data_IF_464792376348
#
_entry.id   IF_464792376348
#
_cell.length_a   1.000
_cell.length_b   1.000
_cell.length_c   1.000
_cell.angle_alpha   90.00
_cell.angle_beta   90.00
_cell.angle_gamma   90.00
#
_symmetry.space_group_name_H-M   'P 1'
#
loop_
_entity.id
_entity.type
_entity.pdbx_description
1 polymer ?
#
# COMPACT_ATOMS: atom_id res chain seq x y z
N UNK A 1 4.60 -5.24 -25.41
CA UNK A 1 4.20 -6.18 -25.14
C UNK A 1 2.88 -6.00 -24.36
N UNK A 2 1.67 -6.55 -24.36
CA UNK A 2 0.60 -6.70 -23.73
C UNK A 2 0.91 -7.89 -22.79
N UNK A 3 0.98 -7.36 -21.32
CA UNK A 3 0.71 -8.41 -19.92
C UNK A 3 -0.55 -9.38 -20.11
N UNK A 4 -1.08 -9.89 -21.03
CA UNK A 4 -2.20 -10.36 -21.18
C UNK A 4 -2.53 -11.36 -20.40
N UNK A 5 -1.23 -11.89 -19.85
CA UNK A 5 -1.25 -13.24 -18.52
C UNK A 5 -1.20 -12.77 -17.34
N UNK A 6 -1.57 -11.49 -17.01
CA UNK A 6 -1.96 -11.15 -15.76
C UNK A 6 -3.30 -10.77 -15.96
N UNK A 7 -4.21 -10.33 -16.43
CA UNK A 7 -5.37 -10.53 -16.52
C UNK A 7 -5.81 -12.35 -16.74
N UNK A 8 -5.45 -12.99 -16.84
CA UNK A 8 -5.93 -14.43 -16.83
C UNK A 8 -5.61 -15.01 -15.34
N UNK A 9 -4.39 -14.56 -14.98
CA UNK A 9 -4.37 -15.00 -13.39
C UNK A 9 -5.80 -15.34 -12.12
N UNK A 10 -5.57 -16.21 -11.52
CA UNK A 10 -6.96 -16.24 -10.68
C UNK A 10 -6.98 -14.57 -9.77
N UNK A 11 -7.97 -14.07 -9.14
CA UNK A 11 -7.77 -12.90 -8.61
C UNK A 11 -7.24 -13.32 -6.80
N UNK A 12 -7.68 -14.41 -6.12
CA UNK A 12 -7.00 -14.89 -5.11
C UNK A 12 -5.26 -14.69 -5.19
N UNK A 13 -4.82 -15.16 -6.42
CA UNK A 13 -3.31 -15.59 -6.69
C UNK A 13 -2.73 -14.33 -6.72
N UNK A 14 -3.27 -12.86 -7.53
CA UNK A 14 -3.36 -11.60 -7.36
C UNK A 14 -3.01 -11.41 -5.87
N UNK A 15 -4.01 -11.45 -5.07
CA UNK A 15 -4.22 -11.02 -3.94
C UNK A 15 -2.96 -12.07 -2.99
N UNK A 16 -2.87 -12.78 -3.17
CA UNK A 16 -1.81 -13.51 -3.06
C UNK A 16 -0.21 -12.80 -2.81
N UNK A 17 -0.23 -13.12 -4.07
CA UNK A 17 0.91 -11.77 -4.59
C UNK A 17 1.32 -10.39 -4.24
N UNK A 18 0.16 -9.29 -4.10
CA UNK A 18 0.25 -8.33 -3.18
C UNK A 18 0.88 -8.25 -2.05
N UNK A 19 -0.28 -9.32 -0.86
CA UNK A 19 -0.16 -9.41 0.87
C UNK A 19 1.37 -9.46 0.11
N UNK A 20 2.39 -10.84 -0.19
CA UNK A 20 3.43 -10.82 -0.08
C UNK A 20 4.48 -9.78 -0.44
N UNK A 21 3.91 -9.19 -1.82
CA UNK A 21 5.03 -7.55 -2.36
C UNK A 21 5.18 -6.18 -0.80
N UNK A 22 3.39 -6.31 -0.71
CA UNK A 22 3.37 -5.42 0.08
C UNK A 22 4.12 -5.77 1.88
N UNK A 23 4.13 -6.37 2.23
CA UNK A 23 4.46 -7.00 3.75
C UNK A 23 6.14 -7.01 3.23
N UNK A 24 6.72 -6.94 2.23
CA UNK A 24 8.06 -6.61 2.15
C UNK A 24 8.81 -5.31 2.19
N UNK A 25 7.62 -4.50 2.19
CA UNK A 25 8.01 -3.10 2.22
C UNK A 25 8.19 -3.00 3.89
N UNK A 26 8.01 -4.13 4.75
CA UNK A 26 7.83 -3.42 6.00
C UNK A 26 9.88 -3.81 6.47
N UNK A 27 9.63 -4.81 5.57
CA UNK A 27 10.93 -5.83 6.45
C UNK A 27 11.94 -5.18 5.16
N UNK A 28 11.96 -4.74 4.25
CA UNK A 28 13.04 -3.94 3.51
C UNK A 28 13.20 -3.03 4.34
N UNK A 29 11.94 -1.99 4.63
CA UNK A 29 12.40 -0.70 5.24
C UNK A 29 13.33 -1.11 6.91
N UNK A 30 13.17 -2.24 7.54
CA UNK A 30 13.65 -2.83 8.51
C UNK A 30 14.88 -3.15 7.68
N UNK A 31 15.18 -3.79 6.88
CA UNK A 31 16.74 -4.29 6.36
C UNK A 31 17.76 -2.58 6.19
N UNK A 32 17.02 -1.58 5.63
CA UNK A 32 17.64 -0.34 4.69
C UNK A 32 17.75 0.49 6.11
N UNK A 33 17.61 0.45 7.06
CA UNK A 33 17.81 1.01 8.43
C UNK A 33 19.23 1.11 8.92
N UNK A 34 19.81 -0.08 8.38
CA UNK A 34 20.95 -0.53 9.13
C UNK A 34 22.13 0.09 8.06
N UNK A 35 22.06 0.62 7.40
CA UNK A 35 22.38 0.90 6.00
C UNK A 35 22.12 2.39 5.32
N UNK A 36 21.18 2.67 5.78
CA UNK A 36 20.91 4.53 5.16
C UNK A 36 20.05 5.04 5.67
N UNK A 37 19.59 6.86 5.40
CA UNK A 37 18.58 7.59 5.96
C UNK A 37 17.52 7.19 5.29
N UNK A 38 16.65 6.95 6.07
CA UNK A 38 14.89 6.47 5.61
C UNK A 38 14.57 7.38 4.44
N UNK A 39 14.80 8.73 4.27
CA UNK A 39 14.30 9.40 3.41
C UNK A 39 14.92 9.03 2.07
N UNK A 40 16.66 8.85 2.33
CA UNK A 40 17.74 8.68 0.83
C UNK A 40 16.79 7.13 0.44
N UNK A 41 16.78 5.89 1.10
CA UNK A 41 16.34 4.89 0.56
C UNK A 41 14.89 5.19 -0.09
N UNK A 42 13.95 5.44 0.40
CA UNK A 42 12.96 5.99 -0.04
C UNK A 42 12.81 7.00 -1.46
N UNK A 43 13.91 7.87 -1.50
CA UNK A 43 13.94 8.54 -2.77
C UNK A 43 14.58 7.71 -4.01
N UNK A 44 15.61 7.15 -3.30
CA UNK A 44 16.03 5.94 -4.50
C UNK A 44 15.22 4.80 -5.20
N UNK A 45 14.25 4.58 -4.13
CA UNK A 45 13.45 3.47 -4.25
C UNK A 45 12.63 3.97 -5.85
N UNK A 46 11.80 4.89 -5.38
CA UNK A 46 11.24 5.61 -6.98
C UNK A 46 11.86 6.05 -7.91
N UNK A 47 12.65 7.05 -7.72
CA UNK A 47 13.90 7.22 -8.63
C UNK A 47 14.32 6.20 -9.80
N UNK A 48 15.19 4.98 -9.04
CA UNK A 48 15.29 3.65 -9.70
C UNK A 48 14.34 3.37 -10.70
N UNK A 49 12.87 3.02 -9.61
CA UNK A 49 11.74 2.10 -10.63
C UNK A 49 11.20 3.49 -12.04
N UNK A 50 11.55 4.70 -11.20
CA UNK A 50 11.27 5.96 -12.72
C UNK A 50 12.09 5.61 -13.88
N UNK A 51 13.45 5.73 -13.87
CA UNK A 51 14.59 5.36 -14.72
C UNK A 51 14.10 4.06 -15.35
N UNK A 52 13.66 2.78 -14.27
CA UNK A 52 13.79 1.58 -15.37
C UNK A 52 12.75 1.34 -15.89
N UNK A 53 11.62 1.73 -15.53
CA UNK A 53 10.06 1.69 -16.36
C UNK A 53 10.16 3.33 -17.61
N UNK A 54 10.94 3.61 -17.76
CA UNK A 54 10.85 4.68 -18.70
C UNK A 54 11.14 4.59 -20.31
N UNK A 55 11.89 3.39 -20.56
CA UNK A 55 11.80 2.46 -22.02
C UNK A 55 10.72 1.72 -22.37
N UNK A 56 10.26 1.36 -21.27
CA UNK A 56 9.13 0.60 -21.73
C UNK A 56 7.48 1.72 -21.72
N UNK A 57 7.72 3.04 -21.08
CA UNK A 57 6.55 3.57 -21.15
C UNK A 57 6.32 5.13 -22.00
N UNK A 58 7.97 5.62 -22.16
CA UNK A 58 7.78 6.74 -22.69
C UNK A 58 7.25 6.91 -24.68
N UNK A 59 6.85 6.20 -25.29
CA UNK A 59 5.98 5.85 -26.07
C UNK A 59 4.06 6.47 -25.61
N UNK A 60 3.80 5.62 -24.56
CA UNK A 60 2.49 5.64 -24.71
C UNK A 60 2.63 7.21 -23.82
N UNK A 61 3.48 7.30 -23.32
CA UNK A 61 3.78 9.28 -22.50
C UNK A 61 3.21 10.02 -23.29
N UNK A 62 4.12 10.05 -24.32
CA UNK A 62 4.01 11.00 -25.43
C UNK A 62 2.55 11.73 -25.77
N UNK A 63 1.90 10.29 -26.19
CA UNK A 63 0.66 10.33 -26.48
C UNK A 63 -0.12 10.28 -26.07
N UNK A 64 -0.07 10.58 -24.31
CA UNK A 64 -0.96 10.36 -23.16
C UNK A 64 -1.89 11.98 -23.25
N UNK A 65 -2.79 12.80 -22.77
CA UNK A 65 -3.09 13.92 -22.58
C UNK A 65 -2.76 14.77 -21.36
N UNK A 66 -2.19 15.09 -20.84
CA UNK A 66 -2.32 16.36 -20.14
C UNK A 66 -2.96 16.05 -18.72
N UNK A 67 -3.77 15.91 -19.25
CA UNK A 67 -5.13 16.30 -17.66
C UNK A 67 -5.03 14.68 -17.40
N UNK A 68 -4.94 13.47 -18.05
CA UNK A 68 -4.75 12.50 -17.77
C UNK A 68 -3.61 11.94 -16.76
N UNK A 69 -2.57 12.86 -17.44
CA UNK A 69 -1.16 12.87 -16.49
C UNK A 69 -1.10 13.08 -15.34
N UNK A 70 -2.37 14.73 -15.60
CA UNK A 70 -2.60 15.54 -14.05
C UNK A 70 -3.34 14.51 -13.10
N UNK A 71 -4.12 13.69 -13.75
CA UNK A 71 -5.13 12.52 -12.72
C UNK A 71 -4.08 11.41 -12.18
N UNK A 72 -3.34 10.79 -12.89
CA UNK A 72 -1.83 10.14 -12.13
C UNK A 72 -1.16 10.82 -11.29
N UNK A 73 -0.42 11.88 -11.68
CA UNK A 73 0.53 12.27 -10.72
C UNK A 73 -0.54 12.84 -9.27
N UNK A 74 -1.66 13.58 -9.45
CA UNK A 74 -2.40 13.30 -8.25
C UNK A 74 -2.61 12.01 -7.11
N UNK A 75 -2.77 11.28 -8.03
CA UNK A 75 -2.69 10.10 -7.19
C UNK A 75 -1.68 9.75 -6.24
N UNK A 76 -0.33 9.69 -7.47
CA UNK A 76 0.88 9.35 -7.31
C UNK A 76 1.20 10.16 -5.78
N UNK A 77 0.72 11.35 -5.58
CA UNK A 77 1.18 12.58 -4.86
C UNK A 77 0.20 11.71 -3.58
N UNK A 78 -1.32 11.21 -3.45
CA UNK A 78 -2.14 10.91 -2.36
C UNK A 78 -1.34 9.63 -2.23
N UNK A 79 -1.35 8.34 -3.20
CA UNK A 79 -1.26 7.08 -2.68
C UNK A 79 0.33 6.48 -2.27
N UNK A 80 1.67 7.24 -3.35
CA UNK A 80 2.81 7.34 -2.62
C UNK A 80 3.56 8.27 -2.05
N UNK A 81 3.38 9.32 -2.18
CA UNK A 81 4.37 10.93 -1.34
C UNK A 81 3.40 10.78 -0.36
N UNK A 82 1.86 10.92 -0.15
CA UNK A 82 1.33 11.40 0.95
C UNK A 82 1.40 10.00 1.90
N UNK A 83 0.80 9.05 1.94
CA UNK A 83 1.20 7.64 2.52
C UNK A 83 2.45 7.46 3.00
N UNK A 84 3.39 7.14 2.13
CA UNK A 84 4.72 7.21 2.84
C UNK A 84 5.48 8.00 4.02
N UNK A 85 4.90 9.98 3.03
CA UNK A 85 5.19 10.77 3.89
C UNK A 85 4.41 10.62 5.50
N UNK A 86 3.10 10.56 5.32
CA UNK A 86 2.46 9.85 6.83
C UNK A 86 3.41 9.42 8.08
N UNK A 87 3.53 8.22 7.05
CA UNK A 87 4.56 7.30 8.30
C UNK A 87 5.72 7.29 8.23
N UNK A 88 6.71 7.70 7.64
CA UNK A 88 7.87 8.08 8.37
C UNK A 88 7.97 9.51 9.00
N UNK A 89 7.34 10.53 8.47
CA UNK A 89 7.05 11.63 9.51
C UNK A 89 6.55 11.20 11.17
N UNK A 90 5.73 10.83 11.00
CA UNK A 90 5.12 10.10 12.10
C UNK A 90 6.34 9.09 12.87
N UNK A 91 7.02 8.62 12.35
CA UNK A 91 8.16 7.77 13.01
C UNK A 91 9.18 8.63 13.38
N UNK A 92 9.77 9.57 12.61
CA UNK A 92 10.66 10.56 13.10
C UNK A 92 10.21 11.39 14.35
N UNK A 93 8.85 11.58 14.08
CA UNK A 93 8.65 12.69 15.68
C UNK A 93 8.71 11.89 16.79
N UNK A 94 8.69 10.12 16.34
CA UNK A 94 8.98 9.30 17.58
C UNK A 94 8.11 8.40 18.04
N UNK A 95 6.53 8.59 16.68
CA UNK A 95 5.54 7.15 16.90
C UNK A 95 5.99 6.21 16.78
N UNK A 96 6.08 5.23 18.06
CA UNK A 96 6.84 3.54 17.35
C UNK A 96 6.16 3.02 15.95
N UNK A 97 7.23 2.52 15.15
CA UNK A 97 6.66 1.83 14.40
C UNK A 97 5.88 0.76 14.07
N UNK A 98 5.55 0.23 15.12
CA UNK A 98 4.18 -0.85 14.59
C UNK A 98 3.36 -0.29 14.91
N UNK A 99 2.97 1.39 15.97
CA UNK A 99 2.09 1.85 15.80
C UNK A 99 1.62 2.49 14.43
N UNK A 100 2.73 3.35 14.02
CA UNK A 100 2.22 3.80 12.44
C UNK A 100 2.35 2.53 11.58
N UNK A 101 2.41 1.55 11.94
CA UNK A 101 2.20 0.46 11.18
C UNK A 101 0.79 0.06 11.09
N UNK A 102 0.41 -0.18 12.55
CA UNK A 102 -1.05 -0.35 12.70
C UNK A 102 -2.21 0.50 12.40
N UNK A 103 -1.55 2.20 12.12
CA UNK A 103 -2.56 3.11 11.32
C UNK A 103 -2.52 2.95 10.19
N UNK A 104 -1.43 2.80 9.36
CA UNK A 104 -1.37 2.78 8.07
C UNK A 104 -2.22 1.16 7.51
N UNK A 105 -2.27 0.55 8.64
CA UNK A 105 -2.95 -0.95 7.92
C UNK A 105 -4.68 -0.83 8.10
N UNK A 106 -5.05 -0.02 8.90
CA UNK A 106 -6.40 0.66 9.23
C UNK A 106 -7.23 1.07 7.74
N UNK A 107 -6.62 0.95 6.88
CA UNK A 107 -6.87 1.24 5.20
C UNK A 107 -8.12 0.88 5.01
N UNK A 108 -8.58 -0.54 5.36
CA UNK A 108 -9.89 -1.29 4.95
C UNK A 108 -10.95 -0.80 5.55
N UNK A 109 -10.75 0.22 7.03
CA UNK A 109 -11.63 0.93 7.68
C UNK A 109 -11.74 2.24 6.60
N UNK A 110 -10.75 2.55 6.65
CA UNK A 110 -10.76 3.91 6.57
C UNK A 110 -11.41 4.09 4.87
N UNK A 111 -11.41 3.22 3.53
CA UNK A 111 -12.16 2.90 2.56
C UNK A 111 -13.27 3.01 2.76
N UNK A 112 -13.67 1.95 3.78
CA UNK A 112 -15.14 1.84 3.99
C UNK A 112 -15.69 3.08 4.44
N UNK A 113 -15.29 3.70 4.76
CA UNK A 113 -16.28 5.17 5.92
C UNK A 113 -15.94 6.05 4.67
N UNK A 114 -14.89 6.42 3.78
CA UNK A 114 -14.95 7.56 2.53
C UNK A 114 -15.75 6.66 1.43
N UNK A 115 -16.15 5.12 1.44
CA UNK A 115 -17.22 5.10 0.43
C UNK A 115 -18.10 5.10 0.87
N UNK A 116 -18.65 4.86 2.25
CA UNK A 116 -20.07 5.09 3.00
C UNK A 116 -20.56 6.70 2.90
N UNK A 117 -18.98 7.26 2.83
CA UNK A 117 -19.75 9.16 3.18
C UNK A 117 -19.81 9.50 1.44
N UNK A 118 -18.78 8.87 0.32
CA UNK A 118 -18.51 9.96 -0.79
C UNK A 118 -19.21 9.21 -2.04
N UNK A 119 -19.61 7.54 -1.76
CA UNK A 119 -20.12 6.79 -3.07
C UNK A 119 -22.05 6.34 -3.38
N UNK A 120 -22.59 7.19 -2.06
CA UNK A 120 -23.67 6.73 -1.57
C UNK A 120 -24.08 4.97 -1.45
N UNK A 121 -22.86 4.17 -1.49
CA UNK A 121 -23.39 3.46 -1.64
C UNK A 121 -23.30 2.51 -0.06
N UNK A 122 -24.01 2.24 0.15
CA UNK A 122 -24.78 1.43 1.58
C UNK A 122 -23.87 -0.03 1.89
N UNK A 123 -22.83 0.41 2.56
CA UNK A 123 -21.85 -0.94 2.84
C UNK A 123 -22.57 -1.95 3.73
N UNK A 124 -23.15 -3.20 3.07
CA UNK A 124 -23.85 -4.31 3.71
C UNK A 124 -23.16 -3.95 5.14
N UNK A 125 -24.25 -4.68 6.45
CA UNK A 125 -23.83 -4.85 7.76
C UNK A 125 -22.53 -5.55 7.91
N UNK A 126 -23.09 -7.12 6.82
CA UNK A 126 -21.91 -8.28 6.27
C UNK A 126 -20.43 -7.61 6.36
N UNK A 127 -20.27 -6.75 5.45
CA UNK A 127 -18.92 -6.18 5.31
C UNK A 127 -18.12 -5.38 6.40
N UNK A 128 -19.24 -5.06 7.03
CA UNK A 128 -18.62 -3.89 8.37
C UNK A 128 -18.20 -5.12 9.35
N UNK A 129 -18.95 -6.28 9.56
CA UNK A 129 -18.88 -7.43 10.39
C UNK A 129 -17.49 -7.66 10.02
N UNK A 130 -16.91 -8.23 9.01
CA UNK A 130 -16.37 -8.91 8.71
C UNK A 130 -14.51 -7.86 8.35
N UNK A 131 -14.87 -6.65 8.19
CA UNK A 131 -13.99 -5.25 9.04
C UNK A 131 -13.55 -5.71 10.11
N UNK A 132 -14.47 -5.93 10.93
CA UNK A 132 -14.65 -5.48 12.16
C UNK A 132 -13.47 -6.60 12.63
N UNK A 133 -13.80 -7.69 12.02
CA UNK A 133 -13.10 -9.28 12.78
C UNK A 133 -11.85 -9.19 12.10
N UNK A 134 -11.40 -8.56 10.82
CA UNK A 134 -10.59 -7.99 10.64
C UNK A 134 -9.37 -7.57 11.39
N UNK A 135 -9.94 -6.45 11.62
CA UNK A 135 -9.23 -5.32 12.22
C UNK A 135 -8.95 -6.24 14.19
N UNK A 136 -9.64 -7.21 14.60
CA UNK A 136 -10.05 -7.19 15.67
C UNK A 136 -8.64 -8.24 15.70
N UNK A 137 -8.44 -9.03 14.86
CA UNK A 137 -7.31 -10.03 14.35
C UNK A 137 -6.37 -9.18 14.31
N UNK A 138 -5.78 -8.20 13.46
CA UNK A 138 -5.07 -7.61 13.07
C UNK A 138 -4.24 -6.99 14.52
N UNK A 139 -5.06 -6.62 15.28
CA UNK A 139 -4.81 -5.64 17.00
C UNK A 139 -4.57 -7.26 17.78
N UNK A 140 -5.00 -8.45 17.88
CA UNK A 140 -4.44 -9.28 18.45
C UNK A 140 -3.10 -9.63 17.85
N UNK A 141 -2.49 -10.10 17.09
CA UNK A 141 -1.20 -9.92 16.21
C UNK A 141 -0.52 -8.87 16.85
N UNK A 142 -1.01 -7.96 16.90
CA UNK A 142 0.16 -6.44 17.32
C UNK A 142 0.39 -6.30 19.01
N UNK A 143 -1.13 -6.60 19.40
CA UNK A 143 -1.08 -6.16 20.97
C UNK A 143 0.29 -6.73 21.57
N UNK A 144 1.30 -7.43 21.25
CA UNK A 144 2.32 -7.44 21.91
C UNK A 144 3.54 -6.36 21.26
N UNK A 145 3.26 -5.91 20.49
CA UNK A 145 4.27 -4.75 20.38
C UNK A 145 3.42 -3.39 20.11
N UNK A 146 2.49 -3.06 20.72
CA UNK A 146 1.72 -1.92 20.81
C UNK A 146 2.39 -1.34 22.40
N UNK A 147 3.07 -0.80 21.95
CA UNK A 147 3.87 0.06 23.13
C UNK A 147 3.53 1.86 23.04
N UNK A 148 2.88 2.76 23.46
CA UNK A 148 2.85 3.89 23.32
C UNK A 148 4.14 5.04 23.78
N UNK A 149 4.59 5.35 22.22
CA UNK A 149 5.92 6.01 22.17
C UNK A 149 5.75 7.42 23.36
N UNK A 150 7.34 8.20 23.30
CA UNK A 150 7.20 9.28 23.99
C UNK A 150 6.66 10.73 22.89
N UNK A 151 5.94 10.15 21.66
CA UNK A 151 5.67 11.39 20.45
C UNK A 151 4.38 11.71 21.08
N UNK A 152 4.35 13.29 20.76
CA UNK A 152 3.28 14.00 20.88
C UNK A 152 1.93 13.66 20.07
N UNK A 153 0.47 13.85 20.86
CA UNK A 153 -0.02 12.97 20.73
C UNK A 153 -1.08 13.62 19.14
N UNK A 154 -0.58 14.73 18.26
CA UNK A 154 -0.84 14.97 17.14
C UNK A 154 0.19 14.31 15.99
N UNK A 155 1.23 14.10 16.25
CA UNK A 155 2.38 13.07 15.52
C UNK A 155 1.22 11.36 15.40
N UNK A 156 0.87 10.89 16.17
CA UNK A 156 -0.01 9.81 15.57
C UNK A 156 -1.09 10.05 14.58
N UNK A 157 -1.52 11.40 14.42
CA UNK A 157 -2.37 11.93 13.35
C UNK A 157 -1.78 11.82 11.81
N UNK A 158 -0.48 11.49 11.98
CA UNK A 158 0.31 11.51 10.86
C UNK A 158 0.18 9.91 9.97
N UNK A 159 0.61 9.53 10.81
CA UNK A 159 0.44 7.70 9.36
C UNK A 159 -1.20 7.66 9.49
N UNK A 160 -2.58 8.41 10.07
CA UNK A 160 -3.75 8.17 9.64
C UNK A 160 -3.90 9.13 8.47
N UNK A 161 -3.23 10.11 8.52
CA UNK A 161 -3.81 11.03 7.98
C UNK A 161 -2.84 10.26 6.37
N UNK A 162 -1.35 9.57 6.13
CA UNK A 162 -0.78 9.25 5.39
C UNK A 162 -2.01 7.62 4.74
N UNK A 163 -2.67 7.35 5.75
CA UNK A 163 -4.06 5.91 5.43
C UNK A 163 -4.99 6.61 4.56
N UNK A 164 -5.08 7.68 5.18
CA UNK A 164 -6.89 8.33 4.55
C UNK A 164 -6.14 8.85 2.89
N UNK A 165 -5.03 9.34 2.93
CA UNK A 165 -4.26 9.72 1.55
C UNK A 165 -4.18 8.73 0.60
N UNK A 166 -3.78 7.55 0.95
CA UNK A 166 -4.02 6.36 0.22
C UNK A 166 -5.37 5.40 -0.22
N UNK A 167 -6.18 5.67 0.90
CA UNK A 167 -7.14 5.49 0.99
C UNK A 167 -8.22 6.60 -0.73
N UNK A 168 -8.23 7.86 0.04
CA UNK A 168 -8.61 9.05 -1.48
C UNK A 168 -8.19 8.78 -2.62
N UNK A 169 -7.04 7.85 -2.60
CA UNK A 169 -6.22 8.21 -4.12
C UNK A 169 -6.88 6.96 -4.08
N UNK A 170 -7.26 5.70 -3.93
CA UNK A 170 -7.63 4.45 -4.22
C UNK A 170 -9.08 4.38 -4.82
N UNK A 171 -9.82 5.55 -3.99
CA UNK A 171 -11.56 5.58 -4.48
C UNK A 171 -10.83 6.67 -5.71
N UNK A 172 -10.37 7.60 -5.78
CA UNK A 172 -10.29 8.51 -7.21
C UNK A 172 -9.75 7.29 -8.06
N UNK A 173 -8.85 5.97 -8.34
CA UNK A 173 -8.23 5.41 -9.19
C UNK A 173 -9.37 4.66 -9.48
N UNK A 174 -10.23 4.36 -8.72
CA UNK A 174 -11.35 3.45 -9.01
C UNK A 174 -12.68 4.00 -10.05
N UNK A 175 -12.32 5.74 -9.93
CA UNK A 175 -13.64 6.18 -10.50
C UNK A 175 -13.00 7.31 -11.78
N UNK A 176 -11.83 6.78 -12.16
CA UNK A 176 -11.23 7.63 -13.41
C UNK A 176 -12.17 7.01 -14.46
N UNK A 177 -12.91 8.35 -15.05
CA UNK A 177 -13.44 7.92 -16.68
C UNK A 177 -12.94 7.10 -17.34
N UNK A 178 -13.58 6.13 -18.30
CA UNK A 178 -12.79 5.90 -19.25
C UNK A 178 -11.98 6.49 -20.32
N UNK A 179 -12.28 8.00 -20.64
CA UNK A 179 -11.61 8.53 -21.33
C UNK A 179 -10.21 9.00 -20.79
N UNK A 180 -10.13 8.71 -19.37
CA UNK A 180 -8.46 9.11 -18.69
C UNK A 180 -7.95 7.77 -18.43
N UNK A 181 -8.63 6.64 -18.64
CA UNK A 181 -8.06 5.12 -18.35
C UNK A 181 -6.21 5.35 -19.05
N UNK A 182 -5.39 4.72 -17.80
CA UNK A 182 -4.10 4.71 -18.28
C UNK A 182 -3.94 3.62 -18.18
N UNK A 183 -3.01 2.57 -19.27
CA UNK A 183 -2.55 1.64 -18.83
C UNK A 183 -1.65 1.29 -17.56
N UNK A 184 -1.70 0.19 -16.46
CA UNK A 184 -0.65 0.24 -15.65
C UNK A 184 0.38 0.62 -15.76
N UNK A 185 1.20 0.32 -16.22
CA UNK A 185 2.59 0.65 -16.08
C UNK A 185 3.26 2.57 -16.14
N UNK A 186 2.51 2.70 -17.36
CA UNK A 186 2.82 4.27 -17.27
C UNK A 186 1.88 4.73 -16.22
N UNK A 187 1.01 4.81 -15.97
CA UNK A 187 0.27 5.04 -14.95
C UNK A 187 1.28 4.81 -13.43
N UNK A 188 1.70 3.95 -13.52
CA UNK A 188 2.91 3.38 -12.17
C UNK A 188 3.81 4.49 -12.14
N UNK A 189 4.19 4.60 -13.75
CA UNK A 189 5.29 5.39 -13.87
C UNK A 189 5.37 6.67 -13.27
N UNK A 190 4.45 7.41 -13.62
CA UNK A 190 3.52 8.87 -13.58
C UNK A 190 3.73 8.98 -11.96
N UNK A 191 3.09 8.49 -11.13
CA UNK A 191 2.99 7.78 -10.13
C UNK A 191 4.22 8.22 -8.92
N UNK A 192 5.09 7.31 -9.88
CA UNK A 192 7.15 7.11 -8.75
C UNK A 192 7.50 8.10 -9.30
N UNK A 193 7.06 8.94 -10.51
CA UNK A 193 8.26 10.26 -10.78
C UNK A 193 7.52 11.37 -9.54
N UNK A 194 6.24 11.40 -9.57
CA UNK A 194 5.66 11.77 -8.75
C UNK A 194 6.37 12.14 -7.39
N UNK A 195 6.24 11.05 -6.41
CA UNK A 195 7.39 10.56 -5.48
C UNK A 195 8.43 10.65 -5.21
N UNK A 196 9.03 10.36 -6.50
CA UNK A 196 10.55 10.45 -6.63
C UNK A 196 11.12 12.36 -6.47
N UNK A 197 10.13 13.30 -6.76
CA UNK A 197 10.31 14.73 -6.84
C UNK A 197 10.13 15.22 -5.61
N UNK A 198 8.46 14.56 -4.62
CA UNK A 198 8.64 15.03 -3.41
C UNK A 198 9.41 14.87 -2.54
N UNK A 199 10.02 13.53 -2.45
CA UNK A 199 11.61 12.89 -1.84
C UNK A 199 12.89 13.04 -2.14
N UNK A 200 13.02 13.40 -3.36
CA UNK A 200 13.71 14.50 -3.49
C UNK A 200 14.03 15.78 -2.73
N UNK A 201 13.34 16.76 -2.96
CA UNK A 201 12.62 17.83 -1.90
C UNK A 201 12.52 17.86 -0.46
N UNK A 202 12.23 16.59 0.06
CA UNK A 202 12.06 16.35 1.52
C UNK A 202 13.29 15.94 1.43
N UNK A 203 13.97 15.10 0.98
CA UNK A 203 15.59 14.67 1.86
C UNK A 203 16.74 15.55 0.92
N UNK A 204 16.52 16.70 0.24
CA UNK A 204 17.69 17.55 0.18
C UNK A 204 17.38 18.87 1.07
N UNK A 205 16.56 18.71 2.10
CA UNK A 205 16.67 19.36 3.00
C UNK A 205 17.38 18.87 4.55
N UNK A 206 17.46 17.10 4.51
CA UNK A 206 17.91 16.65 5.57
C UNK A 206 19.92 16.62 5.05
N UNK A 207 20.21 16.28 3.75
CA UNK A 207 21.52 16.05 3.33
C UNK A 207 21.47 15.93 1.65
N UNK A 208 22.79 15.62 1.50
CA UNK A 208 23.06 15.10 0.47
C UNK A 208 22.10 13.58 -0.15
N UNK A 209 21.67 14.27 -1.93
CA UNK A 209 20.67 12.83 -2.06
C UNK A 209 21.96 11.95 -2.64
N UNK A 210 22.63 11.83 -3.22
CA UNK A 210 24.09 11.38 -3.81
C UNK A 210 23.52 9.66 -2.99
N UNK A 211 23.89 8.88 -4.09
CA UNK A 211 23.64 7.42 -3.44
C UNK A 211 25.08 7.00 -2.89
N UNK A 212 24.57 6.32 -1.54
CA UNK A 212 25.60 5.75 -0.83
C UNK A 212 26.85 4.74 -2.01
N UNK A 213 28.01 4.37 -1.61
CA UNK A 213 28.57 3.76 -2.21
C UNK A 213 28.92 2.47 -1.58
N UNK A 214 27.56 1.72 -0.79
CA UNK A 214 27.71 0.61 0.16
C UNK A 214 26.57 -0.72 -0.24
N UNK A 215 26.85 -2.20 -0.49
CA UNK A 215 25.99 -3.12 -0.92
C UNK A 215 24.90 -2.95 -0.57
N UNK A 216 24.73 -2.63 1.44
CA UNK A 216 23.49 -2.63 1.61
C UNK A 216 22.41 -1.57 1.48
N UNK A 217 22.89 -0.36 1.31
CA UNK A 217 22.26 0.72 0.10
C UNK A 217 21.83 0.47 -0.71
N UNK A 218 22.39 0.02 -2.05
CA UNK A 218 21.91 -0.67 -2.99
C UNK A 218 21.19 -1.75 -3.06
N UNK A 219 21.10 -2.92 -2.24
CA UNK A 219 20.05 -4.03 -2.08
C UNK A 219 18.57 -3.57 -1.72
N UNK A 220 19.07 -2.56 -0.61
CA UNK A 220 17.73 -2.14 0.19
C UNK A 220 16.81 -1.36 -0.73
N UNK A 221 17.51 -0.51 -1.54
CA UNK A 221 17.11 0.51 -2.62
C UNK A 221 16.26 -0.80 -3.97
N UNK A 222 17.15 -1.74 -4.19
CA UNK A 222 16.39 -2.69 -5.45
C UNK A 222 15.23 -3.13 -4.46
N UNK A 223 15.46 -3.80 -3.34
CA UNK A 223 14.52 -4.69 -2.87
C UNK A 223 13.13 -3.72 -2.89
N UNK A 224 13.26 -2.59 -2.20
CA UNK A 224 11.92 -1.74 -1.79
C UNK A 224 11.73 -1.18 -3.15
N UNK A 225 12.27 -1.09 -4.08
CA UNK A 225 11.75 -0.42 -5.70
C UNK A 225 11.03 -1.83 -6.22
N UNK A 226 11.67 -2.61 -6.43
CA UNK A 226 11.21 -4.13 -7.09
C UNK A 226 9.89 -4.32 -5.99
N UNK A 227 10.16 -4.92 -5.04
CA UNK A 227 8.94 -6.36 -4.52
C UNK A 227 8.12 -5.33 -3.88
N UNK A 228 7.66 -4.26 -2.89
CA UNK A 228 6.75 -3.07 -2.39
C UNK A 228 6.20 -2.35 -3.56
N UNK A 229 7.34 -1.81 -4.35
CA UNK A 229 6.42 -0.86 -5.00
C UNK A 229 6.02 -1.27 -6.38
N UNK A 230 6.91 -1.90 -7.44
CA UNK A 230 6.63 -2.50 -8.39
C UNK A 230 5.51 -3.75 -8.73
N UNK A 231 6.23 -4.89 -7.24
CA UNK A 231 4.85 -5.54 -6.71
C UNK A 231 3.53 -5.53 -6.71
N UNK A 232 4.24 -4.25 -4.89
CA UNK A 232 3.09 -4.34 -4.66
C UNK A 232 1.59 -3.34 -5.27
N UNK A 233 2.50 -1.99 -4.97
CA UNK A 233 1.71 -0.92 -5.96
C UNK A 233 1.05 -1.47 -7.44
N UNK A 234 1.77 -2.16 -8.02
CA UNK A 234 1.58 -2.43 -9.37
C UNK A 234 0.41 -3.90 -9.32
N UNK A 235 0.37 -4.52 -8.50
CA UNK A 235 -0.42 -5.91 -7.85
C UNK A 235 -1.94 -4.98 -7.17
N UNK A 236 -1.60 -4.27 -6.54
CA UNK A 236 -2.31 -3.24 -5.94
C UNK A 236 -3.62 -2.47 -6.78
N UNK A 237 -2.92 -2.10 -7.89
CA UNK A 237 -3.71 -0.75 -9.02
C UNK A 237 -4.08 -2.57 -9.68
N UNK A 238 -3.74 -3.41 -9.98
CA UNK A 238 -4.31 -4.39 -10.64
C UNK A 238 -5.23 -5.36 -10.30
N UNK A 239 -5.48 -5.53 -9.22
CA UNK A 239 -6.09 -6.41 -8.39
C UNK A 239 -7.71 -5.06 -8.01
N UNK A 240 -7.36 -3.70 -7.73
CA UNK A 240 -8.36 -2.72 -7.59
C UNK A 240 -8.84 -2.17 -8.99
N UNK A 241 -8.73 -3.25 -10.37
CA UNK A 241 -9.27 -2.88 -11.99
C UNK A 241 -10.36 -4.33 -11.79
N UNK A 242 -9.87 -5.29 -11.18
CA UNK A 242 -10.74 -6.98 -10.98
C UNK A 242 -11.50 -6.69 -9.64
N UNK A 243 -11.32 -5.97 -8.69
CA UNK A 243 -12.16 -6.14 -7.43
C UNK A 243 -12.52 -5.15 -7.08
N UNK A 244 -13.09 -5.16 -5.39
CA UNK A 244 -13.96 -3.49 -4.86
C UNK A 244 -12.21 -2.96 -4.27
N UNK A 245 -12.64 -1.70 -3.58
CA UNK A 245 -11.59 -1.16 -3.09
C UNK A 245 -11.45 -1.70 -1.29
N UNK A 246 -12.68 -1.77 -1.05
CA UNK A 246 -12.64 -2.60 0.20
C UNK A 246 -12.54 -4.11 0.24
N UNK A 247 -12.17 -4.91 -0.78
CA UNK A 247 -11.82 -6.17 -0.64
C UNK A 247 -10.32 -5.92 -1.11
N UNK A 248 -10.01 -5.46 -2.00
CA UNK A 248 -8.42 -5.08 -1.87
C UNK A 248 -7.63 -4.47 -0.83
N UNK A 249 -8.41 -3.74 0.08
CA UNK A 249 -7.88 -3.20 1.40
C UNK A 249 -8.19 -4.42 2.46
N UNK A 250 -9.08 -4.68 2.53
CA UNK A 250 -9.26 -6.12 3.14
C UNK A 250 -8.30 -7.08 3.38
N UNK A 251 -7.55 -7.75 2.31
CA UNK A 251 -6.98 -8.24 2.21
C UNK A 251 -5.61 -7.86 2.97
N UNK A 252 -5.22 -6.41 2.91
CA UNK A 252 -3.94 -6.19 3.51
C UNK A 252 -3.92 -6.25 4.93
N UNK A 253 -5.32 -6.55 5.90
CA UNK A 253 -4.94 -7.08 7.41
C UNK A 253 -4.18 -8.21 7.40
N UNK A 254 -4.07 -9.01 6.34
CA UNK A 254 -2.69 -9.94 6.68
C UNK A 254 -1.61 -9.52 6.52
N UNK A 255 -1.23 -8.44 6.16
CA UNK A 255 0.40 -7.72 5.97
C UNK A 255 1.17 -7.84 7.52
N UNK A 256 0.31 -7.78 8.50
CA UNK A 256 1.40 -7.53 9.99
C UNK A 256 1.75 -8.66 10.07
N UNK A 257 0.54 -10.13 9.89
CA UNK A 257 1.34 -11.52 10.04
C UNK A 257 2.10 -11.84 9.74
N UNK A 258 1.91 -11.64 8.04
CA UNK A 258 3.11 -11.85 7.16
C UNK A 258 4.37 -11.47 7.58
N UNK A 259 4.52 -9.71 7.60
CA UNK A 259 5.92 -9.07 7.87
C UNK A 259 6.34 -9.61 9.09
N UNK A 260 5.34 -10.25 9.89
CA UNK A 260 6.07 -11.31 10.96
C UNK A 260 7.18 -12.62 10.89
N UNK A 261 6.37 -13.17 10.07
CA UNK A 261 6.78 -14.51 9.31
C UNK A 261 8.18 -14.65 8.85
N UNK A 262 8.37 -12.88 7.92
CA UNK A 262 9.25 -12.61 7.32
C UNK A 262 10.17 -12.09 7.79
N UNK A 263 10.49 -11.60 9.02
CA UNK A 263 11.06 -10.78 10.30
C UNK A 263 11.85 -12.20 10.81
N UNK A 264 10.74 -12.99 11.21
CA UNK A 264 11.22 -14.43 11.69
C UNK A 264 12.15 -14.92 11.04
N UNK A 265 12.11 -15.46 9.46
CA UNK A 265 12.98 -15.74 8.86
C UNK A 265 14.02 -15.19 8.37
N UNK A 266 14.18 -13.79 8.18
CA UNK A 266 15.40 -12.52 7.88
C UNK A 266 16.29 -12.82 9.26
N UNK A 267 15.79 -12.35 10.40
CA UNK A 267 16.29 -11.72 11.21
C UNK A 267 15.71 -12.37 12.69
N UNK A 268 15.73 -13.66 13.15
CA UNK A 268 15.30 -14.52 13.95
C UNK A 268 14.44 -13.93 15.27
N UNK A 269 13.70 -13.42 14.65
CA UNK A 269 12.28 -12.42 15.69
C UNK A 269 11.75 -13.23 16.32
N UNK A 270 11.05 -13.42 17.32
CA UNK A 270 10.20 -14.66 17.75
C UNK A 270 9.36 -14.63 17.31
N UNK A 271 8.81 -15.71 16.89
CA UNK A 271 7.02 -15.81 16.50
C UNK A 271 6.11 -15.85 18.16
N UNK A 272 5.40 -15.57 18.17
CA UNK A 272 3.99 -16.08 19.03
C UNK A 272 3.59 -16.21 18.91
N UNK A 273 2.31 -17.63 19.91
CA UNK A 273 1.26 -18.19 19.18
C UNK A 273 -0.14 -17.14 18.73
N UNK A 274 -0.16 -16.03 19.48
CA UNK A 274 -0.84 -14.79 18.84
C UNK A 274 -0.62 -14.56 17.74
N UNK A 275 0.35 -14.61 16.49
CA UNK A 275 0.62 -14.53 15.55
C UNK A 275 -0.33 -15.37 14.93
N UNK A 276 -0.10 -16.91 14.92
CA UNK A 276 -1.08 -18.16 14.32
C UNK A 276 -3.06 -17.93 14.55
N UNK A 277 -3.23 -17.48 16.06
CA UNK A 277 -4.63 -17.02 16.25
C UNK A 277 -5.14 -16.03 15.52
N UNK A 278 -3.74 -14.68 15.51
CA UNK A 278 -4.75 -13.14 15.17
C UNK A 278 -4.90 -13.74 13.58
N UNK A 279 -3.97 -14.23 12.64
CA UNK A 279 -4.07 -14.42 11.14
C UNK A 279 -5.29 -15.68 10.85
N UNK A 280 -5.84 -16.22 12.07
CA UNK A 280 -6.90 -17.18 11.93
C UNK A 280 -8.22 -16.03 11.91
N UNK A 281 -8.09 -15.06 12.76
CA UNK A 281 -9.35 -14.40 12.88
C UNK A 281 -9.21 -13.07 11.60
N UNK A 282 -8.35 -13.34 11.19
CA UNK A 282 -7.83 -11.67 10.25
C UNK A 282 -8.78 -12.33 9.01
N UNK A 283 -8.05 -14.24 9.14
CA UNK A 283 -8.47 -14.61 7.58
C UNK A 283 -10.22 -14.55 7.46
N UNK A 284 -10.89 -15.14 8.98
CA UNK A 284 -12.09 -14.71 8.74
C UNK A 284 -12.57 -13.60 8.51
N UNK A 285 -12.61 -12.67 8.69
CA UNK A 285 -13.10 -11.13 8.48
C UNK A 285 -12.62 -10.92 7.03
N UNK A 286 -11.32 -11.63 6.36
CA UNK A 286 -11.74 -11.03 4.97
C UNK A 286 -12.34 -11.98 3.91
N UNK A 287 -12.90 -13.61 4.45
CA UNK A 287 -13.83 -14.20 4.19
C UNK A 287 -15.39 -13.60 4.13
N UNK A 288 -15.60 -13.36 5.41
CA UNK A 288 -16.87 -12.25 5.45
C UNK A 288 -17.01 -11.24 4.33
N UNK A 289 -16.34 -10.39 4.09
CA UNK A 289 -16.07 -8.87 3.26
C UNK A 289 -16.35 -9.70 1.82
N UNK A 290 -15.20 -11.00 1.48
CA UNK A 290 -15.33 -11.16 -0.16
C UNK A 290 -16.90 -12.48 -0.37
N UNK A 291 -17.38 -12.79 0.41
CA UNK A 291 -18.42 -13.31 0.54
C UNK A 291 -19.72 -12.31 0.39
N UNK A 292 -19.83 -11.45 0.83
CA UNK A 292 -20.81 -10.35 1.16
C UNK A 292 -20.43 -9.49 -0.46
N UNK A 293 -19.70 -9.44 -0.27
CA UNK A 293 -19.77 -8.76 -1.70
C UNK A 293 -19.32 -9.79 -3.20
N UNK A 294 -19.70 -11.23 -3.09
CA UNK A 294 -20.12 -11.86 -4.26
C UNK A 294 -21.53 -12.12 -4.18
N UNK A 295 -22.36 -11.79 -3.00
CA UNK A 295 -24.06 -11.89 -2.45
C UNK A 295 -24.40 -10.46 -3.76
N UNK A 296 -23.60 -9.43 -3.61
CA UNK A 296 -24.54 -7.86 -3.82
C UNK A 296 -24.33 -8.31 -5.42
N UNK A 297 -23.60 -8.51 -6.22
CA UNK A 297 -23.33 -8.16 -7.70
C UNK A 297 -24.03 -9.85 -7.89
N UNK A 298 -24.38 -11.20 -7.46
CA UNK A 298 -25.39 -11.62 -8.16
C UNK A 298 -26.59 -10.74 -7.94
N UNK A 299 -27.05 -10.45 -7.07
CA UNK A 299 -28.64 -9.73 -6.98
C UNK A 299 -28.54 -8.30 -7.86
N UNK A 300 -27.20 -8.01 -8.19
CA UNK A 300 -27.45 -6.70 -8.81
C UNK A 300 -27.69 -7.33 -10.71
N UNK A 301 -27.35 -8.86 -11.15
CA UNK A 301 -27.22 -8.72 -12.11
C UNK A 301 -28.68 -9.59 -12.35
N UNK A 302 -29.28 -10.17 -11.27
CA UNK A 302 -30.93 -10.74 -11.38
C UNK A 302 -31.91 -9.75 -11.40
N UNK A 303 -31.67 -8.60 -11.27
CA UNK A 303 -32.45 -7.37 -11.09
C UNK A 303 -32.16 -6.37 -12.66
N UNK A 304 -31.32 -6.65 -13.49
CA UNK A 304 -31.15 -6.05 -14.84
C UNK A 304 -31.62 -6.96 -16.34
#
# INVERSE_FOLDING_TARGET
MRAHWLYVLPLPLLEAGLLVSWSSGFVGARFAIDYAPALLVVFWRFAVLTLLLLPFVCKTLVNTPFDTLLIQAGIGLLAMAGYMAGVILGIALGVPAGLAALFADLLPVGMALLSALFLDGRIACRVWLGLIVGLAGMLWVMHSVLSLGKAPLWAYGLPVAGMLSLAVATLWQKRIPAKHAMPLLPGLWVQCCVASVVFAIAGSSQGSLAPLPSAGFMLSVLWTATLPTFGGYGLYWLCLRRSSATRVAAVLYLSPPLTMLWAWAMFNEPLSWHLAAGMAVSLVGIWLVTRAETHTLQHKTEST
#
